data_IF_174629033178
#
_entry.id   IF_174629033178
#
_cell.length_a   1.000
_cell.length_b   1.000
_cell.length_c   1.000
_cell.angle_alpha   90.00
_cell.angle_beta   90.00
_cell.angle_gamma   90.00
#
_symmetry.space_group_name_H-M   'P 1'
#
loop_
_entity.id
_entity.type
_entity.pdbx_description
1 polymer ?
#
# COMPACT_ATOMS: atom_id res chain seq x y z
N UNK A 1 -18.58 10.34 -32.68
CA UNK A 1 -17.61 9.56 -32.35
C UNK A 1 -17.04 9.96 -31.32
N UNK A 2 -17.07 9.60 -30.00
CA UNK A 2 -16.39 10.22 -28.70
C UNK A 2 -14.90 9.04 -28.90
N UNK A 3 -13.89 9.63 -28.99
CA UNK A 3 -12.88 9.02 -30.26
C UNK A 3 -12.29 7.62 -27.90
N UNK A 4 -11.70 6.41 -28.45
CA UNK A 4 -11.30 5.59 -27.21
C UNK A 4 -10.19 6.30 -26.39
N UNK A 5 -9.71 7.25 -26.66
CA UNK A 5 -8.50 8.07 -26.29
C UNK A 5 -8.77 8.93 -25.09
N UNK A 6 -10.12 9.19 -24.58
CA UNK A 6 -10.78 10.31 -23.97
C UNK A 6 -11.21 9.42 -22.12
N UNK A 7 -11.57 7.98 -22.25
CA UNK A 7 -11.92 7.83 -20.87
C UNK A 7 -10.89 7.62 -20.39
N UNK A 8 -10.68 8.22 -19.16
CA UNK A 8 -9.34 8.04 -18.01
C UNK A 8 -9.21 6.51 -17.29
N UNK A 9 -8.15 6.05 -17.64
CA UNK A 9 -7.62 4.60 -16.53
C UNK A 9 -7.28 4.71 -15.68
N UNK A 10 -8.42 3.74 -14.74
CA UNK A 10 -8.11 4.04 -13.20
C UNK A 10 -7.62 2.77 -12.63
N UNK A 11 -6.87 3.00 -11.72
CA UNK A 11 -6.46 2.16 -11.09
C UNK A 11 -7.49 1.80 -9.75
N UNK A 12 -8.42 0.65 -9.51
CA UNK A 12 -9.41 0.16 -8.73
C UNK A 12 -8.93 -0.47 -7.10
N UNK A 13 -9.40 0.14 -6.06
CA UNK A 13 -8.99 -0.44 -5.05
C UNK A 13 -10.42 -1.81 -4.23
N UNK A 14 -10.31 -2.48 -5.77
CA UNK A 14 -11.47 -3.65 -5.69
C UNK A 14 -11.45 -4.52 -4.67
N UNK A 15 -10.29 -4.57 -3.26
CA UNK A 15 -10.42 -5.26 -2.44
C UNK A 15 -11.69 -4.47 -1.50
N UNK A 16 -11.63 -4.10 -1.38
CA UNK A 16 -12.67 -2.95 -0.90
C UNK A 16 -14.05 -3.02 -1.07
N UNK A 17 -14.53 -3.84 -2.34
CA UNK A 17 -15.76 -4.10 -2.71
C UNK A 17 -15.72 -5.82 -3.01
N UNK A 18 -14.77 -6.84 -2.59
CA UNK A 18 -15.01 -7.95 -3.04
C UNK A 18 -15.65 -8.74 -2.00
N UNK A 19 -16.40 -10.07 -2.74
CA UNK A 19 -17.35 -10.79 -2.07
C UNK A 19 -16.72 -11.33 -0.58
N UNK A 20 -15.38 -11.21 -0.42
CA UNK A 20 -14.55 -12.10 0.14
C UNK A 20 -13.66 -11.71 1.16
N UNK A 21 -14.15 -10.39 1.75
CA UNK A 21 -13.41 -9.65 3.02
C UNK A 21 -13.28 -10.53 3.89
N UNK A 22 -14.17 -11.45 4.61
CA UNK A 22 -14.17 -12.33 5.76
C UNK A 22 -13.96 -13.53 5.47
N UNK A 23 -14.51 -14.68 4.48
CA UNK A 23 -14.41 -15.54 4.20
C UNK A 23 -13.82 -16.46 2.69
N UNK A 24 -12.86 -16.67 2.71
CA UNK A 24 -12.42 -16.99 1.06
C UNK A 24 -13.53 -18.12 -0.17
N UNK A 25 -14.23 -17.65 -0.68
CA UNK A 25 -14.98 -18.28 -1.65
C UNK A 25 -14.10 -18.41 -3.28
N UNK A 26 -13.05 -19.23 -3.59
CA UNK A 26 -12.78 -19.44 -4.93
C UNK A 26 -13.51 -18.86 -5.73
N UNK A 27 -14.93 -19.25 -6.13
CA UNK A 27 -15.64 -19.06 -7.18
C UNK A 27 -16.36 -17.96 -7.09
N UNK A 28 -16.28 -17.07 -6.22
CA UNK A 28 -17.00 -16.01 -5.88
C UNK A 28 -16.28 -15.45 -6.36
N UNK A 29 -14.88 -15.12 -5.91
CA UNK A 29 -13.74 -14.74 -6.29
C UNK A 29 -13.47 -14.52 -7.96
N UNK A 30 -13.57 -15.38 -7.89
CA UNK A 30 -13.29 -15.87 -9.97
C UNK A 30 -14.18 -14.96 -10.55
N UNK A 31 -15.31 -15.11 -10.22
CA UNK A 31 -16.41 -14.32 -10.30
C UNK A 31 -16.06 -12.79 -10.89
N UNK A 32 -16.04 -12.41 -9.52
CA UNK A 32 -15.47 -11.39 -9.38
C UNK A 32 -14.40 -9.95 -10.07
N UNK A 33 -13.40 -11.23 -10.39
CA UNK A 33 -11.95 -11.01 -10.89
C UNK A 33 -12.57 -10.70 -12.50
N UNK A 34 -13.28 -12.18 -12.67
CA UNK A 34 -13.65 -11.51 -14.30
C UNK A 34 -14.81 -10.94 -14.68
N UNK A 35 -15.72 -9.98 -13.56
CA UNK A 35 -16.19 -8.87 -14.13
C UNK A 35 -15.03 -7.77 -14.06
N UNK A 36 -14.58 -7.41 -13.27
CA UNK A 36 -13.49 -6.76 -13.29
C UNK A 36 -12.42 -6.62 -14.20
N UNK A 37 -12.03 -7.35 -15.02
CA UNK A 37 -11.38 -7.74 -16.63
C UNK A 37 -12.59 -6.93 -17.62
N UNK A 38 -13.95 -7.28 -17.20
CA UNK A 38 -14.92 -6.86 -18.39
C UNK A 38 -14.70 -5.03 -18.49
N UNK A 39 -14.25 -4.48 -17.42
CA UNK A 39 -14.29 -2.99 -17.77
C UNK A 39 -13.11 -2.17 -18.11
N UNK A 40 -13.66 -1.87 -19.08
CA UNK A 40 -12.14 -1.17 -20.17
C UNK A 40 -11.67 -0.23 -19.86
N UNK A 41 -12.19 0.54 -18.30
CA UNK A 41 -11.96 1.90 -18.03
C UNK A 41 -10.44 1.66 -17.34
N UNK A 42 -10.78 0.16 -16.31
CA UNK A 42 -9.43 -0.52 -15.18
C UNK A 42 -8.44 -0.57 -16.19
N UNK A 43 -7.64 0.12 -15.59
CA UNK A 43 -6.11 0.40 -15.82
C UNK A 43 -5.34 -1.12 -15.11
N UNK A 44 -5.60 -0.98 -13.83
CA UNK A 44 -4.94 -1.89 -12.64
C UNK A 44 -5.98 -2.15 -12.05
N UNK A 45 -5.16 -2.78 -10.99
CA UNK A 45 -6.03 -3.07 -9.31
C UNK A 45 -5.07 -2.32 -7.80
N UNK A 46 -5.56 -2.06 -6.96
CA UNK A 46 -5.06 -1.73 -5.80
C UNK A 46 -5.26 -2.91 -5.47
N UNK A 47 -3.60 -3.50 -5.42
CA UNK A 47 -4.00 -4.61 -4.67
C UNK A 47 -3.17 -4.70 -2.76
N UNK A 48 -4.12 -5.49 -2.06
CA UNK A 48 -3.91 -4.97 -0.61
C UNK A 48 -2.78 -6.10 0.06
N UNK A 49 -1.50 -5.26 0.83
CA UNK A 49 -1.04 -6.21 1.30
C UNK A 49 -1.22 -6.04 3.26
N UNK A 50 -0.81 -7.42 2.77
CA UNK A 50 -1.59 -7.83 4.69
C UNK A 50 -0.16 -7.90 5.95
N UNK A 51 1.01 -7.97 5.29
CA UNK A 51 2.20 -8.33 5.73
C UNK A 51 3.06 -9.11 5.58
N UNK A 52 2.35 -10.71 5.40
CA UNK A 52 3.27 -12.14 4.36
C UNK A 52 2.78 -12.37 3.55
N UNK A 53 1.60 -12.22 2.53
CA UNK A 53 1.72 -12.51 1.22
C UNK A 53 0.96 -11.84 0.51
N UNK A 54 0.79 -10.98 -1.34
CA UNK A 54 0.21 -10.96 -2.18
C UNK A 54 -1.31 -11.46 -2.30
N UNK A 55 -1.66 -12.21 -2.06
CA UNK A 55 -3.13 -12.82 -1.20
C UNK A 55 -3.38 -13.05 -0.10
N UNK A 56 -4.02 -13.40 0.65
CA UNK A 56 -4.62 -13.37 2.10
C UNK A 56 -4.53 -14.77 2.05
N UNK A 57 -4.98 -15.77 1.47
CA UNK A 57 -5.32 -16.91 1.44
C UNK A 57 -4.26 -17.96 0.03
N UNK A 58 -4.18 -17.25 -1.11
CA UNK A 58 -3.82 -18.12 -2.23
C UNK A 58 -2.72 -16.94 -3.05
N UNK A 59 -1.50 -17.10 -2.84
CA UNK A 59 -0.69 -16.08 -3.89
C UNK A 59 -0.48 -16.66 -4.84
N UNK A 60 -0.82 -18.00 -5.97
CA UNK A 60 -0.63 -18.54 -6.76
C UNK A 60 -1.96 -18.50 -7.55
N UNK A 61 -3.27 -18.49 -6.77
CA UNK A 61 -4.00 -18.46 -7.06
C UNK A 61 -4.31 -16.84 -8.18
N UNK A 62 -4.10 -16.19 -7.02
CA UNK A 62 -3.93 -14.77 -7.61
C UNK A 62 -3.04 -14.42 -8.53
N UNK A 63 -1.75 -15.11 -8.78
CA UNK A 63 -0.77 -14.93 -10.15
C UNK A 63 -1.75 -15.16 -11.07
N UNK A 64 -2.94 -16.59 -10.94
CA UNK A 64 -3.36 -17.10 -12.04
C UNK A 64 -4.70 -16.47 -12.67
N UNK A 65 -5.07 -15.23 -11.71
CA UNK A 65 -6.56 -14.63 -11.70
C UNK A 65 -6.85 -13.31 -12.20
N UNK A 66 -4.90 -12.71 -12.06
CA UNK A 66 -5.13 -11.11 -12.10
C UNK A 66 -4.67 -10.91 -13.84
N UNK A 67 -5.43 -9.81 -14.67
CA UNK A 67 -4.99 -9.89 -15.83
C UNK A 67 -3.19 -9.23 -16.08
N UNK A 68 -2.96 -9.86 -17.25
CA UNK A 68 -1.32 -9.51 -17.66
C UNK A 68 -1.06 -8.50 -17.68
N UNK A 69 -2.53 -7.57 -18.08
CA UNK A 69 -2.45 -6.53 -19.09
C UNK A 69 -2.59 -5.15 -17.97
N UNK A 70 -2.95 -5.68 -16.67
CA UNK A 70 -2.74 -4.63 -15.41
C UNK A 70 -1.56 -4.16 -14.88
N UNK A 71 -1.40 -2.84 -14.64
CA UNK A 71 -0.83 -1.90 -14.31
C UNK A 71 -0.77 -1.30 -12.97
N UNK A 72 -0.88 -2.64 -12.03
CA UNK A 72 -1.34 -2.66 -10.40
C UNK A 72 -0.56 -1.66 -9.61
N UNK A 73 -0.95 -1.20 -8.66
CA UNK A 73 -0.36 -0.30 -7.29
C UNK A 73 -0.66 -1.16 -6.17
N UNK A 74 0.58 -1.81 -5.35
CA UNK A 74 0.34 -2.34 -4.16
C UNK A 74 0.40 -1.42 -3.26
N UNK A 75 -0.81 -1.53 -2.11
CA UNK A 75 -1.24 -0.82 -0.51
C UNK A 75 -0.75 -1.76 0.25
N UNK A 76 0.09 -1.24 1.44
CA UNK A 76 0.59 -1.04 2.35
C UNK A 76 -0.36 -0.94 3.55
N UNK A 77 -1.47 0.00 3.47
CA UNK A 77 -2.05 0.63 4.49
C UNK A 77 -2.35 -0.50 5.46
N UNK A 78 -3.67 -1.37 4.59
CA UNK A 78 -3.97 -2.49 5.41
C UNK A 78 -3.67 -3.26 6.05
N UNK A 79 -1.90 -3.47 5.95
CA UNK A 79 -1.37 -4.37 7.02
C UNK A 79 -0.95 -3.84 7.95
N UNK A 80 -0.68 -2.20 7.87
CA UNK A 80 0.40 -1.60 8.14
C UNK A 80 -0.97 -1.34 9.95
N UNK A 81 -2.12 -0.71 9.48
CA UNK A 81 -3.06 -0.75 10.35
C UNK A 81 -3.57 -1.97 11.28
N UNK A 82 -3.33 -3.00 10.67
CA UNK A 82 -3.06 -4.42 11.50
C UNK A 82 -2.12 -4.21 12.59
N UNK A 83 -0.68 -4.26 11.84
CA UNK A 83 0.11 -4.52 12.89
C UNK A 83 0.12 -3.32 13.92
N UNK A 84 -0.63 -2.15 13.95
CA UNK A 84 -0.78 -0.75 14.37
C UNK A 84 -2.07 -1.49 15.55
N UNK A 85 -2.59 -2.40 15.48
CA UNK A 85 -3.67 -3.11 16.61
C UNK A 85 -2.82 -3.40 17.61
N UNK A 86 -1.71 -4.39 17.27
CA UNK A 86 -0.81 -5.35 18.36
C UNK A 86 0.20 -4.20 18.74
N UNK A 87 0.75 -3.71 17.64
CA UNK A 87 2.35 -2.60 17.64
C UNK A 87 1.64 -1.17 17.76
N UNK A 88 1.41 -0.22 18.51
CA UNK A 88 1.27 0.67 18.86
C UNK A 88 2.01 2.08 18.31
N UNK A 89 3.70 1.13 18.25
CA UNK A 89 4.60 2.27 17.54
C UNK A 89 5.08 1.72 16.54
N UNK A 90 4.26 0.35 15.55
CA UNK A 90 5.06 0.47 14.41
C UNK A 90 4.83 1.09 13.11
N UNK A 91 5.79 1.64 12.59
CA UNK A 91 5.80 2.45 11.33
C UNK A 91 7.07 2.63 10.84
N UNK A 92 7.25 3.77 9.76
CA UNK A 92 8.21 4.49 9.13
C UNK A 92 9.05 5.28 9.70
N UNK A 93 7.90 6.06 10.41
CA UNK A 93 8.33 7.25 10.78
C UNK A 93 8.37 7.21 12.90
N UNK A 94 8.37 5.67 12.97
CA UNK A 94 8.31 5.75 14.82
C UNK A 94 9.73 6.21 15.45
N UNK A 95 9.71 7.03 16.48
CA UNK A 95 10.91 7.30 16.95
C UNK A 95 11.52 5.82 18.13
N UNK A 96 11.34 4.45 17.75
CA UNK A 96 11.17 4.02 18.43
C UNK A 96 12.17 2.89 17.55
N UNK A 97 13.55 2.55 17.43
CA UNK A 97 14.36 2.31 16.56
C UNK A 97 13.98 0.60 16.03
N UNK A 98 13.32 -0.13 17.71
CA UNK A 98 12.66 -1.47 17.04
C UNK A 98 11.44 -1.78 16.27
N UNK A 99 10.65 -0.85 16.67
CA UNK A 99 9.08 -0.87 15.52
C UNK A 99 9.24 -0.10 14.49
N UNK A 100 10.70 0.89 14.31
CA UNK A 100 11.22 1.21 12.41
C UNK A 100 11.35 0.19 11.91
N UNK A 101 12.65 -0.53 12.62
CA UNK A 101 13.32 -1.82 11.59
C UNK A 101 11.92 -3.01 11.57
N UNK A 102 11.14 -3.09 12.71
CA UNK A 102 10.03 -4.08 11.94
C UNK A 102 8.84 -3.52 10.92
N UNK A 103 9.07 -2.20 10.81
CA UNK A 103 8.31 -1.66 9.87
C UNK A 103 9.12 -1.67 8.23
N UNK A 104 10.46 -1.56 8.38
CA UNK A 104 11.21 -1.74 7.12
C UNK A 104 11.19 -3.25 6.90
N UNK A 105 10.92 -4.28 8.08
CA UNK A 105 11.04 -6.01 7.25
C UNK A 105 9.95 -5.91 6.90
N UNK A 106 8.62 -5.45 7.72
CA UNK A 106 7.33 -5.47 6.90
C UNK A 106 7.41 -4.67 5.21
N UNK A 107 8.02 -3.87 5.26
CA UNK A 107 8.02 -3.39 3.09
C UNK A 107 9.04 -3.74 2.62
N UNK A 108 9.73 -4.71 3.37
CA UNK A 108 11.04 -5.72 2.61
C UNK A 108 10.65 -7.14 2.00
N UNK A 109 9.30 -7.01 2.86
CA UNK A 109 8.32 -8.19 2.10
C UNK A 109 7.38 -8.28 0.95
N UNK A 110 6.76 -6.57 1.33
CA UNK A 110 6.15 -6.38 0.74
C UNK A 110 6.85 -5.87 -0.83
N UNK A 111 8.15 -5.30 -0.87
CA UNK A 111 8.96 -5.47 -1.78
C UNK A 111 9.09 -6.64 -3.00
N UNK A 112 9.72 -7.83 -2.05
CA UNK A 112 9.29 -8.86 -2.71
C UNK A 112 7.89 -9.79 -3.22
N UNK A 113 6.98 -9.03 -2.84
CA UNK A 113 5.89 -9.33 -3.68
C UNK A 113 5.69 -8.69 -5.02
N UNK A 114 5.61 -7.12 -4.83
CA UNK A 114 6.22 -6.88 -6.17
C UNK A 114 7.31 -6.91 -7.11
N UNK A 115 8.54 -7.65 -6.88
CA UNK A 115 9.21 -8.32 -8.02
C UNK A 115 8.83 -9.43 -8.20
N UNK A 116 7.88 -10.64 -7.58
CA UNK A 116 7.42 -11.66 -7.45
C UNK A 116 6.11 -11.19 -8.57
N UNK A 117 5.37 -9.84 -8.52
CA UNK A 117 4.27 -10.00 -9.59
C UNK A 117 5.30 -9.34 -11.20
N UNK A 118 6.52 -8.35 -10.49
CA UNK A 118 7.20 -8.30 -12.15
C UNK A 118 7.71 -9.58 -12.65
N UNK A 119 8.35 -10.34 -12.10
CA UNK A 119 8.48 -11.41 -12.61
C UNK A 119 8.01 -12.31 -13.26
N UNK A 120 6.23 -12.76 -12.58
CA UNK A 120 5.28 -12.99 -13.67
C UNK A 120 4.78 -12.40 -14.55
N UNK A 121 4.56 -11.18 -14.34
CA UNK A 121 3.80 -10.31 -16.01
C UNK A 121 4.32 -9.49 -16.39
N UNK A 122 6.13 -9.18 -15.75
CA UNK A 122 6.81 -8.37 -16.46
C UNK A 122 6.62 -6.85 -15.98
N UNK A 123 8.01 -5.88 -15.79
CA UNK A 123 7.77 -4.87 -15.61
C UNK A 123 7.18 -3.62 -15.04
N UNK A 124 5.99 -3.76 -15.80
CA UNK A 124 5.15 -2.37 -15.78
C UNK A 124 3.84 -3.15 -15.34
N UNK A 125 3.52 -4.38 -14.38
CA UNK A 125 2.58 -5.33 -13.87
C UNK A 125 2.44 -4.32 -12.33
N UNK A 126 3.43 -3.85 -12.09
CA UNK A 126 3.35 -2.35 -10.97
C UNK A 126 4.06 -1.74 -10.66
N UNK A 127 3.08 -0.63 -11.03
CA UNK A 127 3.78 0.77 -11.18
C UNK A 127 4.02 1.93 -9.76
N UNK A 128 3.52 1.55 -9.07
CA UNK A 128 3.51 2.24 -7.66
C UNK A 128 3.64 0.89 -6.10
N UNK A 129 3.81 1.38 -5.35
CA UNK A 129 3.42 0.74 -3.98
C UNK A 129 3.42 1.99 -2.76
N UNK A 130 1.88 1.75 -2.20
CA UNK A 130 1.77 2.93 -1.42
C UNK A 130 2.04 2.52 -0.04
N UNK A 131 3.04 3.70 0.69
CA UNK A 131 3.63 3.60 2.02
C UNK A 131 2.87 4.72 2.84
N UNK A 132 3.15 4.45 4.63
CA UNK A 132 2.37 5.91 5.26
C UNK A 132 3.50 6.05 6.13
N UNK A 133 3.32 7.19 6.67
CA UNK A 133 4.29 8.07 7.73
C UNK A 133 4.04 7.21 9.20
N UNK A 134 3.03 6.24 9.06
CA UNK A 134 2.78 5.66 10.48
C UNK A 134 3.79 5.37 11.52
N UNK A 135 3.90 5.39 13.05
CA UNK A 135 2.49 5.42 13.93
C UNK A 135 1.59 6.80 14.23
N UNK A 136 0.76 6.11 15.03
CA UNK A 136 -0.29 7.43 15.43
C UNK A 136 0.44 8.77 16.16
N UNK A 137 0.49 9.99 15.69
CA UNK A 137 0.80 11.17 16.60
C UNK A 137 -0.83 11.39 17.54
N UNK A 138 -0.84 11.77 19.20
CA UNK A 138 -1.81 12.59 19.53
C UNK A 138 -0.96 13.58 20.29
N UNK A 139 -2.30 14.40 21.22
CA UNK A 139 -1.18 15.69 22.04
C UNK A 139 -0.57 14.38 23.55
N UNK A 140 -0.46 13.06 23.63
CA UNK A 140 -0.07 12.42 24.94
C UNK A 140 1.33 11.55 24.07
N UNK A 141 0.83 11.01 22.83
CA UNK A 141 2.01 10.05 22.08
C UNK A 141 2.65 10.39 21.17
N UNK A 142 3.73 10.77 21.35
CA UNK A 142 4.56 11.26 19.85
C UNK A 142 5.68 9.93 19.66
N UNK A 143 4.97 9.14 18.88
CA UNK A 143 5.43 8.30 18.51
C UNK A 143 6.30 8.09 17.20
N UNK A 144 5.98 9.42 16.78
CA UNK A 144 6.48 9.31 15.22
C UNK A 144 7.38 10.48 14.84
N UNK A 145 8.05 10.76 14.28
CA UNK A 145 8.90 12.23 14.22
C UNK A 145 9.23 12.18 12.30
N UNK A 146 9.65 13.42 11.98
CA UNK A 146 9.70 13.55 10.39
C UNK A 146 11.56 12.78 10.08
N UNK A 147 12.08 13.01 10.95
CA UNK A 147 13.97 12.54 10.67
C UNK A 147 13.77 10.91 10.69
N UNK A 148 12.84 10.37 11.71
CA UNK A 148 12.38 8.80 11.67
C UNK A 148 12.35 8.39 10.25
N UNK A 149 11.32 9.20 10.18
CA UNK A 149 10.60 9.13 8.77
C UNK A 149 11.74 9.34 7.39
N UNK A 150 12.60 10.09 7.84
CA UNK A 150 13.18 10.52 6.39
C UNK A 150 14.39 9.14 6.28
N UNK A 151 14.69 8.52 7.31
CA UNK A 151 15.57 7.80 7.50
C UNK A 151 15.82 6.26 6.71
N UNK A 152 14.06 6.02 7.31
CA UNK A 152 12.98 5.23 6.15
C UNK A 152 12.72 5.52 5.35
N UNK A 153 12.32 6.48 4.84
CA UNK A 153 12.25 6.89 3.26
C UNK A 153 13.89 6.13 2.65
N UNK A 154 15.05 6.86 3.20
CA UNK A 154 16.16 6.78 2.33
C UNK A 154 16.92 5.30 1.99
N UNK A 155 16.06 4.34 3.32
CA UNK A 155 16.74 3.05 3.36
C UNK A 155 15.79 2.05 1.71
N UNK A 156 14.33 2.58 2.09
CA UNK A 156 13.47 2.51 0.99
C UNK A 156 13.62 2.13 -0.54
N UNK A 157 14.30 3.67 -0.76
CA UNK A 157 14.73 4.24 -2.14
C UNK A 157 15.70 3.60 -2.14
N UNK A 158 16.83 3.06 -1.45
CA UNK A 158 18.15 2.29 -1.88
C UNK A 158 17.64 1.21 -2.39
N UNK A 159 16.60 0.27 -2.53
CA UNK A 159 16.17 -0.69 -2.81
C UNK A 159 16.22 -1.00 -4.44
N UNK A 160 16.47 -1.74 -5.07
CA UNK A 160 16.02 -2.19 -6.58
C UNK A 160 14.12 -1.88 -7.24
N UNK A 161 14.34 -0.76 -6.99
CA UNK A 161 12.30 -1.22 -7.59
C UNK A 161 12.02 -0.98 -8.68
N UNK A 162 13.31 -1.11 -9.66
CA UNK A 162 12.93 -0.88 -11.28
C UNK A 162 12.10 0.97 -11.62
N UNK A 163 11.00 -0.02 -12.00
CA UNK A 163 9.21 1.30 -12.59
C UNK A 163 8.71 1.34 -11.76
N UNK A 164 8.76 0.58 -10.51
CA UNK A 164 7.62 1.28 -9.72
C UNK A 164 8.15 1.89 -8.81
N UNK A 165 6.95 2.89 -8.63
CA UNK A 165 6.86 4.41 -7.55
C UNK A 165 6.60 3.91 -6.15
N UNK A 166 7.87 4.84 -5.23
CA UNK A 166 7.17 4.76 -4.07
C UNK A 166 6.46 5.88 -3.98
N UNK A 167 5.52 5.82 -3.30
CA UNK A 167 4.01 6.77 -3.26
C UNK A 167 3.75 6.67 -1.62
N UNK A 168 3.75 8.39 -1.25
CA UNK A 168 3.69 8.20 0.38
C UNK A 168 2.05 8.98 0.69
N UNK A 169 0.99 7.75 0.81
CA UNK A 169 -0.34 7.95 0.94
C UNK A 169 -0.27 9.03 2.05
N UNK A 170 -0.92 10.53 2.26
CA UNK A 170 -1.07 11.07 3.20
C UNK A 170 -2.75 10.38 3.77
N UNK A 171 -2.22 10.40 5.01
CA UNK A 171 -3.70 10.00 6.18
C UNK A 171 -3.93 11.09 6.78
N UNK A 172 -5.17 11.13 7.29
CA UNK A 172 -5.63 12.18 8.20
C UNK A 172 -4.47 12.44 9.67
N UNK A 173 -3.88 13.30 9.95
CA UNK A 173 -3.20 14.05 10.46
C UNK A 173 -3.63 14.59 11.89
N UNK A 174 -2.89 14.07 13.48
CA UNK A 174 -3.71 15.12 14.70
C UNK A 174 -3.33 16.49 14.13
N UNK A 175 -4.50 17.16 14.59
CA UNK A 175 -4.09 18.32 14.49
C UNK A 175 -4.98 19.13 15.49
N UNK A 176 -5.17 20.60 15.85
CA UNK A 176 -5.78 21.09 16.92
C UNK A 176 -7.50 21.09 17.15
N UNK A 177 -7.42 21.55 15.02
CA UNK A 177 -8.67 21.15 14.72
C UNK A 177 -9.13 19.78 14.85
N UNK A 178 -8.73 18.89 14.23
CA UNK A 178 -8.48 17.39 14.14
C UNK A 178 -8.12 16.78 15.86
N UNK A 179 -8.62 16.60 16.61
CA UNK A 179 -8.07 16.10 17.69
C UNK A 179 -7.87 14.36 17.96
N UNK A 180 -9.30 13.95 16.91
CA UNK A 180 -9.12 12.51 17.30
C UNK A 180 -9.60 11.69 15.92
N UNK A 181 -8.22 11.63 15.07
CA UNK A 181 -8.32 11.45 13.81
C UNK A 181 -8.28 10.06 13.55
N UNK A 182 -8.41 9.53 12.23
CA UNK A 182 -8.96 7.89 12.12
C UNK A 182 -7.85 7.13 12.57
N UNK A 183 -6.54 7.50 11.62
CA UNK A 183 -5.18 7.18 11.70
C UNK A 183 -3.77 8.26 12.33
N UNK A 184 -4.15 9.49 12.58
CA UNK A 184 -2.92 10.20 13.08
C UNK A 184 -1.77 10.47 13.11
N UNK A 185 -1.62 10.14 11.25
CA UNK A 185 0.32 9.88 11.40
C UNK A 185 0.48 11.69 10.84
N UNK A 186 2.05 11.39 10.59
CA UNK A 186 2.68 12.50 10.72
C UNK A 186 1.74 13.67 9.35
N UNK A 187 1.83 15.05 9.89
CA UNK A 187 1.33 15.96 8.91
C UNK A 187 1.56 15.81 7.48
N UNK A 188 1.12 16.84 6.93
CA UNK A 188 1.41 16.59 5.55
C UNK A 188 2.85 17.52 5.00
N UNK A 189 2.73 18.43 5.79
CA UNK A 189 4.14 19.08 5.52
C UNK A 189 5.16 18.06 6.21
N UNK A 190 5.28 17.96 7.37
CA UNK A 190 6.73 16.71 8.10
C UNK A 190 6.85 15.75 6.43
N UNK A 191 5.76 15.06 6.22
CA UNK A 191 5.42 13.97 4.91
C UNK A 191 6.46 14.69 3.72
N UNK A 192 6.18 15.95 3.41
CA UNK A 192 6.81 16.12 1.80
C UNK A 192 8.09 17.35 2.57
N UNK A 193 8.16 17.28 3.42
CA UNK A 193 9.63 17.73 4.33
C UNK A 193 10.97 16.54 4.02
N UNK A 194 9.84 15.48 4.29
CA UNK A 194 10.94 14.17 4.66
C UNK A 194 11.22 13.82 3.30
N UNK A 195 10.19 13.91 2.10
CA UNK A 195 10.07 13.47 0.61
C UNK A 195 11.27 14.69 0.12
N UNK A 196 11.72 15.90 0.41
CA UNK A 196 12.31 16.58 -0.64
C UNK A 196 13.64 16.64 -0.19
N UNK A 197 13.99 15.90 0.59
CA UNK A 197 15.48 15.69 1.06
C UNK A 197 16.08 14.99 0.53
#
# INVERSE_FOLDING_TARGET
MVSENSLGRYIVGAYATSPNLVTWDEKSELIYFNLLKKIPSIRGLELPFWGESLHPFDDQWLLSNLDSKWENVLTCVPGTMKYLETVPRFGLASVDDNSRKEAIRFYRIAFNCVNNLKNHFGNKSVIGIYITSSPYQNDQKNYADRESFLMSLLELASWEWGNTNILVEHCDAFTKENPNPQKGFLSIENEISAIKQ
#
